data_IF_390288586050
#
_entry.id   IF_390288586050
#
_cell.length_a   1.000
_cell.length_b   1.000
_cell.length_c   1.000
_cell.angle_alpha   90.00
_cell.angle_beta   90.00
_cell.angle_gamma   90.00
#
_symmetry.space_group_name_H-M   'P 1'
#
loop_
_entity.id
_entity.type
_entity.pdbx_description
1 polymer ?
#
# COMPACT_ATOMS: atom_id res chain seq x y z
N UNK A 1 5.05 4.49 23.63
CA UNK A 1 4.09 3.17 23.78
C UNK A 1 2.97 3.54 23.42
N UNK A 2 2.21 4.19 24.07
CA UNK A 2 0.58 4.44 23.92
C UNK A 2 0.26 5.08 23.21
N UNK A 3 0.91 5.75 22.37
CA UNK A 3 0.67 6.54 20.98
C UNK A 3 0.86 5.85 20.07
N UNK A 4 2.17 4.68 19.80
CA UNK A 4 2.34 3.81 18.98
C UNK A 4 1.34 3.03 19.13
N UNK A 5 1.04 2.25 20.04
CA UNK A 5 -0.28 1.23 20.11
C UNK A 5 -1.53 1.64 19.36
N UNK A 6 -2.19 3.14 19.91
CA UNK A 6 -3.41 3.54 19.15
C UNK A 6 -2.99 3.88 17.73
N UNK A 7 -1.68 4.45 17.44
CA UNK A 7 -1.43 4.70 15.43
C UNK A 7 -1.70 3.30 14.85
N UNK A 8 -1.10 2.46 15.78
CA UNK A 8 -1.00 0.60 15.07
C UNK A 8 -2.87 0.37 14.86
N UNK A 9 -3.52 1.08 16.20
CA UNK A 9 -5.23 -0.37 15.97
C UNK A 9 -5.97 0.61 15.53
N UNK A 10 -4.95 2.50 15.20
CA UNK A 10 -5.73 3.44 13.57
C UNK A 10 -6.08 2.62 12.61
N UNK A 11 -4.72 2.10 12.27
CA UNK A 11 -4.37 1.24 10.85
C UNK A 11 -4.63 -0.15 10.90
N UNK A 12 -5.27 -0.37 11.92
CA UNK A 12 -5.95 -1.83 11.63
C UNK A 12 -4.72 -2.88 11.86
N UNK A 13 -3.39 -2.35 12.30
CA UNK A 13 -2.50 -3.24 12.71
C UNK A 13 -2.30 -3.83 13.87
N UNK A 14 -3.05 -4.54 14.29
CA UNK A 14 -3.24 -5.21 15.58
C UNK A 14 -1.96 -5.89 16.14
N UNK A 15 -1.68 -6.95 14.88
CA UNK A 15 -0.39 -8.10 15.30
C UNK A 15 0.82 -7.37 15.31
N UNK A 16 0.34 -5.94 15.35
CA UNK A 16 2.50 -5.33 15.47
C UNK A 16 2.37 -5.00 17.09
N UNK A 17 1.04 -4.56 17.83
CA UNK A 17 1.08 -4.47 19.19
C UNK A 17 1.56 -5.08 19.71
N UNK A 18 1.63 -6.78 19.82
CA UNK A 18 2.23 -7.96 20.69
C UNK A 18 3.28 -7.42 20.84
N UNK A 19 4.09 -7.82 19.31
CA UNK A 19 5.96 -7.67 19.99
C UNK A 19 6.46 -5.95 20.10
N UNK A 20 5.39 -4.99 20.14
CA UNK A 20 5.81 -3.69 20.56
C UNK A 20 5.86 -3.92 22.25
N UNK A 21 4.64 -4.03 22.70
CA UNK A 21 4.40 -4.59 23.96
C UNK A 21 5.59 -4.83 24.97
N UNK A 22 5.93 -6.37 24.64
CA UNK A 22 7.04 -7.24 24.92
C UNK A 22 8.33 -6.62 25.16
N UNK A 23 8.36 -5.37 24.34
CA UNK A 23 9.82 -4.52 24.68
C UNK A 23 9.90 -3.80 26.11
N UNK A 24 8.46 -3.75 26.78
CA UNK A 24 8.45 -2.98 27.80
C UNK A 24 8.06 -3.40 28.99
N UNK A 25 7.29 -5.12 28.76
CA UNK A 25 6.98 -6.12 29.82
C UNK A 25 8.07 -6.09 30.60
N UNK A 26 9.36 -6.50 30.59
CA UNK A 26 9.62 -6.93 30.86
C UNK A 26 10.74 -5.61 32.60
N UNK A 27 10.55 -4.76 31.47
CA UNK A 27 10.86 -3.62 32.51
C UNK A 27 9.63 -3.42 33.23
N UNK A 28 8.60 -3.29 33.65
CA UNK A 28 7.56 -3.19 34.50
C UNK A 28 7.35 -3.96 35.27
N UNK A 29 7.26 -5.40 34.77
CA UNK A 29 7.99 -6.37 36.14
C UNK A 29 8.93 -6.12 37.17
N UNK A 30 9.98 -5.86 36.71
CA UNK A 30 11.28 -5.31 37.26
C UNK A 30 10.81 -4.10 38.74
N UNK A 31 9.61 -3.21 37.92
CA UNK A 31 9.62 -1.82 38.50
C UNK A 31 8.45 -2.00 39.44
N UNK A 32 7.35 -3.31 39.62
CA UNK A 32 6.64 -3.66 40.39
C UNK A 32 5.50 -3.04 39.82
N UNK A 33 5.47 -2.15 38.52
CA UNK A 33 3.93 -1.36 38.10
C UNK A 33 2.66 -2.31 37.85
N UNK A 34 2.52 -2.87 38.35
CA UNK A 34 1.06 -3.46 38.26
C UNK A 34 0.08 -3.09 37.37
N UNK A 35 -0.44 -1.41 37.87
CA UNK A 35 -0.95 -0.52 36.97
C UNK A 35 -1.05 -0.64 35.77
N UNK A 36 0.70 -0.02 34.99
CA UNK A 36 0.76 -0.07 33.88
C UNK A 36 0.40 -1.28 32.84
N UNK A 37 1.00 -2.58 33.84
CA UNK A 37 0.64 -3.46 33.48
C UNK A 37 -0.58 -4.15 32.56
N UNK A 38 -1.84 -4.09 33.87
CA UNK A 38 -2.84 -4.16 33.65
C UNK A 38 -3.52 -3.23 32.56
N UNK A 39 -3.02 -2.22 32.10
CA UNK A 39 -3.56 -1.68 31.06
C UNK A 39 -3.13 -2.09 29.80
N UNK A 40 -1.46 -2.42 29.88
CA UNK A 40 -1.63 -3.34 28.51
C UNK A 40 -1.39 -4.17 28.09
N UNK A 41 -1.98 -5.07 29.23
CA UNK A 41 -2.52 -6.61 29.18
C UNK A 41 -4.12 -6.55 28.28
N UNK A 42 -4.69 -5.66 29.07
CA UNK A 42 -6.24 -4.89 28.34
C UNK A 42 -6.16 -4.68 27.08
N UNK A 43 -5.18 -3.65 26.87
CA UNK A 43 -4.80 -3.31 25.32
C UNK A 43 -4.57 -4.50 24.53
N UNK A 44 -3.71 -5.76 24.90
CA UNK A 44 -3.41 -6.87 24.15
C UNK A 44 -4.63 -7.62 23.86
N UNK A 45 -5.32 -7.76 24.84
CA UNK A 45 -6.60 -8.21 24.49
C UNK A 45 -7.71 -7.82 23.83
N UNK A 46 -7.95 -6.58 23.87
CA UNK A 46 -8.65 -5.86 22.62
C UNK A 46 -8.15 -5.97 21.11
N UNK A 47 -6.43 -6.30 21.46
CA UNK A 47 -5.70 -5.73 19.83
C UNK A 47 -5.95 -7.08 19.20
N UNK A 48 -6.36 -8.19 20.10
CA UNK A 48 -6.28 -9.74 19.38
C UNK A 48 -7.40 -10.18 19.06
N UNK A 49 -8.58 -9.92 19.67
CA UNK A 49 -9.96 -9.76 19.37
C UNK A 49 -10.51 -9.50 18.38
N UNK A 50 -9.67 -8.24 18.16
CA UNK A 50 -10.12 -7.36 16.30
C UNK A 50 -9.57 -7.93 15.60
N UNK A 51 -8.08 -8.32 15.72
CA UNK A 51 -7.11 -9.54 15.28
C UNK A 51 -8.56 -10.63 14.42
N UNK A 52 -8.75 -11.40 15.54
CA UNK A 52 -9.70 -12.49 15.12
C UNK A 52 -10.45 -12.35 14.39
N UNK A 53 -11.63 -10.73 14.45
CA UNK A 53 -12.57 -10.60 14.32
C UNK A 53 -12.19 -10.22 12.33
N UNK A 54 -11.16 -9.69 12.07
CA UNK A 54 -10.62 -9.40 11.19
C UNK A 54 -10.16 -10.29 10.07
N UNK A 55 -9.80 -11.20 11.09
CA UNK A 55 -9.71 -12.27 10.38
C UNK A 55 -10.90 -13.43 9.28
N UNK A 56 -11.41 -13.40 10.73
CA UNK A 56 -12.80 -14.23 10.33
C UNK A 56 -13.66 -13.42 9.08
N UNK A 57 -13.64 -11.89 9.30
CA UNK A 57 -14.83 -11.45 8.12
C UNK A 57 -13.85 -11.22 6.73
N UNK A 58 -12.36 -11.77 7.08
CA UNK A 58 -12.08 -11.16 5.59
C UNK A 58 -12.11 -9.79 4.97
N UNK A 59 -12.55 -8.80 5.38
CA UNK A 59 -12.96 -7.21 5.10
C UNK A 59 -11.89 -6.12 5.60
N UNK A 60 -10.66 -6.86 5.49
CA UNK A 60 -9.72 -6.09 6.31
C UNK A 60 -8.75 -5.50 4.72
N UNK A 61 -8.77 -4.33 4.63
CA UNK A 61 -7.91 -4.26 3.30
C UNK A 61 -6.70 -2.86 3.68
N UNK A 62 -5.53 -3.91 3.97
CA UNK A 62 -4.65 -3.17 4.13
C UNK A 62 -3.55 -2.12 3.14
N UNK A 63 -4.44 -2.27 2.31
CA UNK A 63 -4.24 -0.93 1.34
C UNK A 63 -3.93 -1.61 -0.34
N UNK A 64 -3.99 -0.88 -0.92
CA UNK A 64 -3.91 -1.00 -2.81
C UNK A 64 -2.28 -0.52 -3.14
N UNK A 65 -2.20 -1.17 -4.39
CA UNK A 65 -0.44 -0.80 -4.70
C UNK A 65 -0.37 -0.52 -5.86
N UNK A 66 -0.05 0.38 -6.70
CA UNK A 66 0.04 0.83 -7.74
C UNK A 66 1.77 1.02 -7.87
N UNK A 67 1.65 0.12 -9.12
CA UNK A 67 3.15 0.62 -9.97
C UNK A 67 2.70 1.64 -11.03
N UNK A 68 3.63 2.99 -10.95
CA UNK A 68 3.42 4.00 -11.75
C UNK A 68 4.82 4.08 -12.49
N UNK A 69 4.73 4.37 -13.28
CA UNK A 69 6.04 4.35 -14.92
C UNK A 69 6.13 6.16 -15.35
N UNK A 70 6.97 6.44 -15.53
CA UNK A 70 6.96 8.03 -15.96
C UNK A 70 7.96 7.74 -17.04
N UNK A 71 6.95 8.45 -18.13
CA UNK A 71 7.66 8.58 -19.68
C UNK A 71 7.64 9.94 -19.95
N UNK A 72 8.69 11.10 -19.98
CA UNK A 72 8.73 11.65 -20.79
C UNK A 72 10.11 12.94 -20.77
N UNK A 73 10.52 12.57 -22.02
CA UNK A 73 12.23 12.95 -21.65
C UNK A 73 12.86 14.53 -21.75
N UNK A 74 11.71 14.81 -22.43
CA UNK A 74 11.81 16.43 -22.08
C UNK A 74 11.38 17.71 -21.19
N UNK A 75 10.85 16.91 -20.38
CA UNK A 75 9.33 17.53 -19.42
C UNK A 75 10.19 16.99 -17.89
N UNK A 76 9.99 15.23 -17.70
CA UNK A 76 10.49 14.59 -16.67
C UNK A 76 12.08 14.54 -16.50
N UNK A 77 12.92 15.21 -16.79
CA UNK A 77 14.12 14.87 -16.22
C UNK A 77 14.62 13.36 -16.01
N UNK A 78 15.07 13.80 -14.76
CA UNK A 78 15.46 12.66 -14.05
C UNK A 78 14.18 11.20 -13.54
N UNK A 79 13.07 11.79 -13.73
CA UNK A 79 11.72 11.17 -13.17
C UNK A 79 11.35 10.28 -14.61
N UNK A 80 12.37 10.94 -15.87
CA UNK A 80 12.11 10.10 -16.50
C UNK A 80 12.32 8.31 -17.13
N UNK A 81 11.90 7.44 -17.58
CA UNK A 81 12.10 6.25 -17.50
C UNK A 81 12.21 5.35 -16.31
N UNK A 82 11.30 6.16 -15.15
CA UNK A 82 11.35 5.52 -13.80
C UNK A 82 10.20 5.17 -13.09
N UNK A 83 10.89 4.14 -12.85
CA UNK A 83 9.45 2.80 -11.88
C UNK A 83 9.08 3.12 -10.77
N UNK A 84 7.98 3.14 -9.91
CA UNK A 84 7.69 3.58 -8.37
C UNK A 84 6.62 2.90 -8.11
N UNK A 85 6.42 2.91 -7.16
CA UNK A 85 5.53 1.83 -6.24
C UNK A 85 4.77 2.55 -5.68
N UNK A 86 3.20 2.91 -5.89
CA UNK A 86 2.68 3.95 -4.70
C UNK A 86 1.54 2.84 -3.34
N UNK A 87 1.47 3.18 -2.76
CA UNK A 87 0.82 2.39 -1.42
C UNK A 87 -0.34 3.37 -1.40
N UNK A 88 -1.70 3.31 -1.71
CA UNK A 88 -2.70 3.46 -1.05
C UNK A 88 -3.66 2.90 0.51
N UNK A 89 -4.08 3.77 1.26
CA UNK A 89 -4.32 3.51 2.49
C UNK A 89 -5.89 2.97 1.96
N UNK A 90 -6.53 1.88 2.17
CA UNK A 90 -7.77 1.58 2.17
C UNK A 90 -8.16 0.90 0.29
N UNK A 91 -9.01 1.59 -0.15
CA UNK A 91 -9.57 0.48 -1.29
C UNK A 91 -9.31 1.96 -2.77
N UNK A 92 -8.60 2.76 -2.48
CA UNK A 92 -8.17 3.36 -3.81
C UNK A 92 -8.67 2.70 -5.40
N UNK A 93 -9.48 3.08 -5.97
CA UNK A 93 -9.36 2.57 -7.58
C UNK A 93 -8.45 3.50 -7.86
N UNK A 94 -7.97 2.70 -9.53
CA UNK A 94 -7.10 3.01 -10.78
C UNK A 94 -7.45 4.44 -11.20
N UNK A 95 -8.75 4.03 -11.56
CA UNK A 95 -9.61 5.90 -11.93
C UNK A 95 -9.18 6.57 -10.86
N UNK A 96 -9.28 6.54 -9.89
CA UNK A 96 -9.18 7.08 -8.87
C UNK A 96 -7.68 8.00 -8.72
N UNK A 97 -6.78 6.63 -8.35
CA UNK A 97 -5.00 7.24 -8.57
C UNK A 97 -4.48 7.90 -9.99
N UNK A 98 -5.30 7.54 -11.38
CA UNK A 98 -4.79 7.97 -12.01
C UNK A 98 -5.56 9.43 -12.58
N UNK A 99 -6.39 9.37 -12.20
CA UNK A 99 -6.80 11.21 -12.18
C UNK A 99 -6.58 12.08 -11.06
N UNK A 100 -5.98 11.89 -9.83
CA UNK A 100 -5.12 12.78 -8.94
C UNK A 100 -3.71 12.67 -9.81
N UNK A 101 -3.18 12.01 -10.45
CA UNK A 101 -1.84 12.02 -10.99
C UNK A 101 -2.15 12.82 -12.26
N UNK A 102 -3.15 13.00 -13.15
CA UNK A 102 -3.43 13.51 -14.39
C UNK A 102 -3.77 14.88 -13.61
N UNK A 103 -4.43 15.10 -13.01
CA UNK A 103 -4.68 16.71 -12.05
C UNK A 103 -3.44 17.44 -11.43
N UNK A 104 -2.95 16.65 -11.02
CA UNK A 104 -1.45 17.40 -10.28
C UNK A 104 -0.36 17.48 -11.07
N UNK A 105 -0.09 17.11 -12.10
CA UNK A 105 0.70 16.99 -13.06
C UNK A 105 0.34 17.60 -14.42
N UNK A 106 -0.99 17.54 -14.49
CA UNK A 106 -1.47 18.83 -15.43
C UNK A 106 -1.64 20.38 -15.08
N UNK A 107 -1.57 20.21 -13.62
CA UNK A 107 -1.69 21.56 -13.07
C UNK A 107 -0.25 22.19 -13.05
N UNK A 108 0.82 21.26 -13.04
CA UNK A 108 2.32 21.72 -13.50
C UNK A 108 2.82 21.74 -14.72
N UNK A 109 2.65 20.90 -15.67
CA UNK A 109 3.10 20.68 -17.33
C UNK A 109 1.92 21.20 -17.96
N UNK A 110 0.58 21.65 -17.81
CA UNK A 110 -0.40 21.67 -18.94
C UNK A 110 -1.03 20.65 -18.81
N UNK A 111 -2.53 20.73 -19.29
CA UNK A 111 -3.44 19.38 -19.27
C UNK A 111 -3.38 18.79 -21.04
N UNK A 112 -2.75 19.43 -22.09
CA UNK A 112 -3.07 18.92 -23.17
C UNK A 112 -1.20 18.42 -23.53
N UNK A 113 -0.38 18.13 -22.33
CA UNK A 113 0.92 17.61 -22.34
C UNK A 113 1.00 16.60 -21.90
N UNK A 114 0.02 16.18 -20.84
CA UNK A 114 -0.36 14.69 -19.96
C UNK A 114 -1.36 13.92 -20.28
N UNK A 115 -0.86 12.65 -20.99
CA UNK A 115 -1.85 11.23 -20.80
C UNK A 115 -1.52 10.60 -19.57
N UNK A 116 -2.56 9.81 -18.44
CA UNK A 116 -2.22 9.20 -17.59
C UNK A 116 -3.36 8.07 -18.31
N UNK A 117 -2.55 6.39 -18.57
CA UNK A 117 -3.37 5.24 -19.23
C UNK A 117 -2.24 4.46 -18.87
N UNK A 118 -3.47 2.84 -18.92
CA UNK A 118 -2.74 1.97 -18.55
C UNK A 118 -1.40 1.47 -19.69
N UNK A 119 -0.54 0.36 -19.79
CA UNK A 119 0.49 0.89 -20.37
C UNK A 119 0.08 -0.21 -21.31
N UNK A 120 0.59 0.47 -22.72
CA UNK A 120 0.13 -0.15 -24.00
C UNK A 120 1.71 0.13 -24.94
N UNK A 121 1.95 -0.51 -25.95
CA UNK A 121 3.10 -0.39 -26.39
C UNK A 121 3.20 -0.03 -27.72
N UNK A 122 2.64 1.13 -27.55
CA UNK A 122 2.67 2.27 -28.93
C UNK A 122 3.44 3.06 -28.82
N UNK A 123 4.39 3.83 -29.74
CA UNK A 123 4.90 4.53 -29.82
C UNK A 123 4.79 6.21 -29.25
N UNK A 124 5.47 6.17 -28.28
CA UNK A 124 5.11 7.38 -27.39
C UNK A 124 5.44 8.75 -28.35
N UNK A 125 4.88 9.88 -27.68
CA UNK A 125 5.05 11.37 -28.72
C UNK A 125 6.18 12.02 -27.08
N UNK A 126 7.34 12.17 -28.29
CA UNK A 126 8.66 13.12 -27.15
C UNK A 126 8.10 14.31 -26.59
N UNK A 127 7.10 14.67 -27.11
CA UNK A 127 6.59 15.96 -26.34
C UNK A 127 5.52 16.16 -25.48
N UNK A 128 4.80 14.50 -25.52
CA UNK A 128 3.94 14.50 -24.39
C UNK A 128 4.65 13.90 -22.76
N UNK A 129 3.92 14.02 -22.00
CA UNK A 129 4.82 13.24 -20.39
C UNK A 129 3.00 12.34 -20.67
N UNK A 130 3.87 10.58 -20.75
CA UNK A 130 2.98 9.55 -20.17
C UNK A 130 3.38 9.62 -18.85
N UNK A 131 1.89 9.31 -18.00
CA UNK A 131 2.08 8.38 -16.74
C UNK A 131 1.44 6.80 -16.63
N UNK A 132 1.88 6.08 -16.34
CA UNK A 132 1.27 4.76 -16.91
C UNK A 132 1.10 4.45 -15.48
N UNK A 133 -0.08 4.05 -15.34
CA UNK A 133 -0.42 3.02 -13.34
C UNK A 133 -1.40 1.91 -13.58
N UNK A 134 -0.83 1.21 -12.85
CA UNK A 134 -1.22 -0.24 -13.18
C UNK A 134 -1.09 -0.98 -12.09
N UNK A 135 -2.42 -1.67 -11.66
CA UNK A 135 -2.54 -2.18 -10.04
C UNK A 135 -1.32 -3.43 -10.02
N UNK A 136 -1.28 -3.91 -9.20
CA UNK A 136 -0.37 -4.60 -8.17
C UNK A 136 -0.35 -4.94 -6.98
N UNK A 137 0.28 -6.64 -6.61
CA UNK A 137 -0.01 -6.98 -5.86
C UNK A 137 1.41 -7.23 -5.34
N UNK A 138 1.41 -7.46 -3.86
CA UNK A 138 2.33 -7.94 -2.60
C UNK A 138 2.53 -9.19 -3.26
N UNK A 139 3.53 -9.77 -3.58
CA UNK A 139 4.28 -11.13 -3.32
C UNK A 139 3.82 -11.75 -1.73
N UNK A 140 3.10 -13.02 -2.31
CA UNK A 140 3.03 -13.82 -0.90
C UNK A 140 3.51 -14.69 -0.89
N UNK A 141 4.31 -14.99 0.15
CA UNK A 141 5.07 -16.31 0.53
C UNK A 141 4.55 -17.19 0.79
N UNK A 142 4.73 -18.28 0.52
CA UNK A 142 3.77 -20.14 0.59
C UNK A 142 3.35 -19.83 1.97
N UNK A 143 1.99 -20.09 1.95
CA UNK A 143 1.14 -20.71 3.34
C UNK A 143 0.48 -19.34 4.12
N UNK A 144 0.90 -18.53 3.17
CA UNK A 144 -0.20 -16.97 3.46
C UNK A 144 -0.69 -16.55 2.88
N UNK A 145 -2.08 -15.90 3.86
CA UNK A 145 -3.15 -15.35 2.78
C UNK A 145 -2.85 -13.93 2.16
N UNK A 146 -3.15 -13.96 1.12
CA UNK A 146 -3.42 -12.01 0.04
C UNK A 146 -4.01 -10.74 1.54
N UNK A 147 -4.64 -11.55 2.36
CA UNK A 147 -4.92 -10.63 3.21
C UNK A 147 -4.77 -10.23 4.49
N UNK A 148 -3.51 -11.31 4.86
CA UNK A 148 -2.69 -11.33 5.77
C UNK A 148 -1.82 -10.23 6.35
N UNK A 149 -1.66 -9.79 7.59
CA UNK A 149 -0.92 -9.01 8.23
C UNK A 149 0.50 -9.00 7.58
N UNK A 150 1.24 -9.88 7.42
CA UNK A 150 2.57 -10.45 6.63
C UNK A 150 3.02 -9.81 5.33
N UNK A 151 1.83 -9.95 4.78
CA UNK A 151 1.52 -9.95 3.01
C UNK A 151 1.93 -8.41 2.75
N UNK A 152 1.23 -6.96 3.97
CA UNK A 152 1.20 -6.14 3.57
C UNK A 152 1.66 -4.99 4.58
N UNK A 153 2.75 -6.01 5.49
CA UNK A 153 3.90 -5.41 5.85
C UNK A 153 5.36 -5.76 5.54
N UNK A 154 6.46 -4.64 5.70
CA UNK A 154 7.83 -4.82 5.38
C UNK A 154 7.83 -5.31 4.06
N UNK A 155 6.75 -5.38 2.80
CA UNK A 155 6.64 -5.75 1.57
C UNK A 155 7.72 -4.97 0.93
N UNK A 156 9.37 -5.72 0.27
CA UNK A 156 9.83 -5.29 -0.14
C UNK A 156 9.74 -6.00 -2.16
N UNK A 157 9.26 -6.62 -1.90
CA UNK A 157 9.31 -7.66 -3.45
C UNK A 157 7.23 -7.28 -4.32
N UNK A 158 7.04 -6.73 -5.36
CA UNK A 158 6.07 -6.33 -5.30
C UNK A 158 5.64 -7.36 -7.50
N UNK A 159 4.20 -8.01 -7.11
CA UNK A 159 4.43 -8.72 -8.67
C UNK A 159 3.04 -7.89 -9.23
N UNK A 160 3.79 -7.72 -10.68
CA UNK A 160 2.86 -7.56 -11.52
C UNK A 160 1.34 -8.34 -11.31
N UNK A 161 0.28 -7.44 -11.12
CA UNK A 161 -1.11 -8.39 -11.20
C UNK A 161 -1.12 -8.82 -13.18
N UNK A 162 -1.19 -9.97 -13.09
CA UNK A 162 -0.91 -10.92 -14.35
C UNK A 162 -2.40 -10.52 -15.01
N UNK A 163 -3.38 -10.24 -14.41
CA UNK A 163 -4.58 -10.01 -14.86
C UNK A 163 -4.95 -8.38 -16.07
N UNK A 164 -4.00 -7.78 -15.67
CA UNK A 164 -4.01 -6.15 -16.46
C UNK A 164 -3.50 -6.74 -17.85
N UNK A 165 -2.42 -7.60 -18.14
CA UNK A 165 -1.74 -8.11 -19.53
C UNK A 165 -2.86 -8.97 -20.30
N UNK A 166 -3.73 -9.53 -19.47
CA UNK A 166 -4.86 -10.35 -20.06
C UNK A 166 -5.67 -9.86 -20.99
N UNK A 167 -6.23 -8.36 -20.18
CA UNK A 167 -7.52 -7.87 -20.60
C UNK A 167 -7.34 -6.56 -21.85
N UNK A 168 -5.48 -6.33 -21.68
CA UNK A 168 -5.34 -5.53 -22.93
C UNK A 168 -5.05 -6.67 -24.10
N UNK A 169 -4.79 -7.60 -23.57
CA UNK A 169 -4.44 -8.85 -25.10
C UNK A 169 -5.68 -9.08 -25.72
N UNK A 170 -7.32 -9.28 -24.96
CA UNK A 170 -8.21 -9.66 -25.32
C UNK A 170 -9.01 -8.51 -25.80
N UNK A 171 -8.63 -7.70 -25.51
CA UNK A 171 -9.24 -6.24 -26.43
C UNK A 171 -8.60 -5.56 -27.57
N UNK A 172 -7.36 -6.25 -27.96
CA UNK A 172 -6.68 -6.22 -29.30
C UNK A 172 -7.02 -7.34 -30.30
N UNK A 173 -8.17 -7.85 -30.06
CA UNK A 173 -8.39 -8.87 -31.26
C UNK A 173 -10.06 -8.93 -31.72
#
# INVERSE_FOLDING_TARGET
MEQTAQALTLAERYEAIGPMYRLIIPLLEKMDNFKSLVGIYAELQQAYSRAAEVKASGKRHLGTYFRVRFIGENHLKHDHNTDWVYRESGLASLAEVSLRFREYYGQLIGHDRIHVESETETTLDPSIVYIFVTHVEPIIPEGCTSKHFLTHTNVRTIELSTYGIQLAQSLAH
#
